data_IF_593468871788
#
_entry.id   IF_593468871788
#
_cell.length_a   1.000
_cell.length_b   1.000
_cell.length_c   1.000
_cell.angle_alpha   90.00
_cell.angle_beta   90.00
_cell.angle_gamma   90.00
#
_symmetry.space_group_name_H-M   'P 1'
#
loop_
_entity.id
_entity.type
_entity.pdbx_description
1 polymer ?
#
# COMPACT_ATOMS: atom_id res chain seq x y z
N UNK A 1 2.68 -7.95 -3.90
CA UNK A 1 2.47 -6.64 -4.74
C UNK A 1 1.61 -5.78 -4.08
N UNK A 2 2.48 -4.73 -3.76
CA UNK A 2 1.55 -3.39 -3.33
C UNK A 2 0.37 -2.91 -5.00
N UNK A 3 -0.78 -3.03 -4.51
CA UNK A 3 -1.96 -2.90 -5.45
C UNK A 3 -2.72 -1.81 -5.07
N UNK A 4 -2.61 -0.68 -6.04
CA UNK A 4 -3.75 0.34 -5.70
C UNK A 4 -3.58 1.26 -6.64
N UNK A 5 -4.29 0.59 -7.83
CA UNK A 5 -4.47 1.58 -8.98
C UNK A 5 -5.73 2.57 -9.16
N UNK A 6 -5.42 3.56 -8.80
CA UNK A 6 -5.99 4.66 -8.54
C UNK A 6 -6.17 5.23 -10.28
N UNK A 7 -7.33 5.81 -10.37
CA UNK A 7 -7.82 6.46 -11.84
C UNK A 7 -7.20 7.24 -11.90
N UNK A 8 -6.86 8.08 -12.98
CA UNK A 8 -6.18 9.41 -13.13
C UNK A 8 -7.24 10.67 -12.20
N UNK A 9 -6.96 11.76 -11.31
CA UNK A 9 -8.20 12.63 -10.93
C UNK A 9 -8.78 11.98 -10.07
N UNK A 10 -8.50 10.41 -9.28
CA UNK A 10 -9.28 9.58 -8.14
C UNK A 10 -8.01 10.19 -7.14
N UNK A 11 -7.95 10.49 -6.11
CA UNK A 11 -7.88 10.35 -4.59
C UNK A 11 -8.73 9.45 -3.94
N UNK A 12 -7.90 8.68 -2.84
CA UNK A 12 -8.29 8.05 -1.65
C UNK A 12 -8.51 9.29 -0.90
N UNK A 13 -8.73 10.22 -1.01
CA UNK A 13 -8.82 10.83 0.24
C UNK A 13 -10.21 11.90 -0.21
N UNK A 14 -10.79 11.80 -1.26
CA UNK A 14 -11.98 12.49 -1.94
C UNK A 14 -13.28 12.32 -1.60
N UNK A 15 -14.05 12.94 -1.36
CA UNK A 15 -15.75 12.72 -0.81
C UNK A 15 -16.37 12.18 -1.70
N UNK A 16 -17.50 11.42 -1.41
CA UNK A 16 -17.69 10.72 -0.23
C UNK A 16 -16.44 9.59 -0.99
N UNK A 17 -15.33 9.74 0.80
CA UNK A 17 -14.31 9.56 0.90
C UNK A 17 -14.57 7.66 0.46
N UNK A 18 -14.33 7.30 -0.76
CA UNK A 18 -14.32 6.43 -1.30
C UNK A 18 -13.05 5.79 -1.22
N UNK A 19 -12.88 5.58 0.40
CA UNK A 19 -11.50 4.74 0.16
C UNK A 19 -11.64 3.30 -0.44
N UNK A 20 -10.11 2.94 -1.02
CA UNK A 20 -10.12 1.58 -1.94
C UNK A 20 -11.72 1.63 -3.28
N UNK A 21 -10.89 1.07 -4.31
CA UNK A 21 -11.80 1.40 -5.70
C UNK A 21 -12.03 -0.44 -5.76
N UNK A 22 -12.38 -0.86 -4.70
CA UNK A 22 -12.63 -1.97 -4.51
C UNK A 22 -13.27 -2.92 -4.21
N UNK A 23 -14.64 -1.77 -3.89
CA UNK A 23 -16.14 -2.20 -3.20
C UNK A 23 -17.11 -2.61 -4.44
N UNK A 24 -18.31 -3.56 -4.00
CA UNK A 24 -18.67 -3.87 -4.73
C UNK A 24 -20.22 -3.12 -5.19
N UNK A 25 -20.88 -1.97 -4.26
CA UNK A 25 -21.76 -1.28 -4.86
C UNK A 25 -21.84 0.21 -3.88
N UNK A 26 -22.05 1.21 -4.61
CA UNK A 26 -22.39 2.67 -3.30
C UNK A 26 -23.52 3.20 -4.13
N UNK A 27 -24.86 3.40 -3.95
CA UNK A 27 -25.75 3.64 -4.55
C UNK A 27 -25.63 3.01 -6.43
N UNK A 28 -25.98 3.74 -7.11
CA UNK A 28 -26.06 3.59 -8.71
C UNK A 28 -24.75 2.65 -8.89
N UNK A 29 -23.70 3.57 -8.35
CA UNK A 29 -22.22 2.70 -8.82
C UNK A 29 -21.91 1.35 -8.17
N UNK A 30 -21.47 0.61 -9.12
CA UNK A 30 -21.88 -0.94 -9.27
C UNK A 30 -20.44 -2.01 -9.64
N UNK A 31 -19.90 -1.19 -10.88
CA UNK A 31 -18.85 -0.79 -12.57
C UNK A 31 -17.32 -1.10 -11.72
N UNK A 32 -16.93 -1.03 -10.97
CA UNK A 32 -15.13 -0.59 -10.75
C UNK A 32 -14.63 -1.76 -11.39
N UNK A 33 -15.10 -3.17 -11.63
CA UNK A 33 -14.71 -4.45 -11.95
C UNK A 33 -13.57 -4.09 -13.06
N UNK A 34 -13.96 -3.40 -13.88
CA UNK A 34 -13.66 -2.93 -15.53
C UNK A 34 -11.83 -2.06 -14.57
N UNK A 35 -12.11 -1.68 -13.86
CA UNK A 35 -10.51 -0.98 -12.93
C UNK A 35 -9.57 -2.19 -13.05
N UNK A 36 -9.77 -3.39 -12.27
CA UNK A 36 -9.32 -4.47 -11.90
C UNK A 36 -8.90 -5.71 -12.62
N UNK A 37 -10.06 -5.72 -13.40
CA UNK A 37 -10.18 -7.03 -14.76
C UNK A 37 -8.88 -6.61 -15.68
N UNK A 38 -8.79 -5.29 -16.10
CA UNK A 38 -7.85 -4.59 -17.04
C UNK A 38 -6.52 -5.31 -16.30
N UNK A 39 -6.43 -5.16 -15.31
CA UNK A 39 -4.93 -5.48 -14.63
C UNK A 39 -4.65 -7.14 -14.26
N UNK A 40 -5.88 -7.98 -14.08
CA UNK A 40 -5.71 -9.29 -13.52
C UNK A 40 -4.90 -10.06 -14.92
N UNK A 41 -4.36 -9.82 -16.33
CA UNK A 41 -3.83 -10.91 -17.23
C UNK A 41 -2.33 -10.31 -16.45
N UNK A 42 -2.36 -9.25 -15.85
CA UNK A 42 -0.74 -9.07 -16.22
C UNK A 42 -0.19 -9.12 -14.70
N UNK A 43 -0.87 -8.91 -13.75
CA UNK A 43 -1.01 -9.71 -12.21
C UNK A 43 -0.85 -11.01 -12.21
N UNK A 44 -1.50 -11.88 -13.08
CA UNK A 44 -1.36 -13.31 -13.69
C UNK A 44 0.09 -13.84 -13.93
N UNK A 45 0.56 -12.97 -15.22
CA UNK A 45 2.02 -13.21 -15.97
C UNK A 45 3.10 -12.78 -14.89
N UNK A 46 2.98 -11.82 -13.90
CA UNK A 46 3.85 -12.02 -12.60
C UNK A 46 3.87 -13.20 -11.53
N UNK A 47 3.27 -14.12 -11.69
CA UNK A 47 3.26 -15.48 -11.35
C UNK A 47 3.10 -15.07 -9.69
N UNK A 48 2.97 -13.78 -8.70
CA UNK A 48 2.49 -13.61 -7.63
C UNK A 48 1.79 -14.47 -7.10
N UNK A 49 1.57 -14.66 -6.01
CA UNK A 49 0.22 -15.37 -4.71
C UNK A 49 0.12 -14.39 -3.55
N UNK A 50 0.61 -12.87 -3.81
CA UNK A 50 0.22 -12.21 -2.72
C UNK A 50 -0.08 -10.58 -3.17
N UNK A 51 -0.91 -9.79 -3.08
CA UNK A 51 -1.77 -8.30 -3.07
C UNK A 51 -1.27 -7.71 -1.36
N UNK A 52 -0.73 -6.67 -1.63
CA UNK A 52 -1.00 -5.87 -0.50
C UNK A 52 -1.85 -4.82 -0.75
N UNK A 53 -3.27 -4.44 0.03
CA UNK A 53 -3.91 -3.23 -0.36
C UNK A 53 -3.76 -2.54 0.55
N UNK A 54 -3.64 -1.25 0.38
CA UNK A 54 -3.64 -0.26 1.59
C UNK A 54 -5.08 -0.03 2.42
N UNK A 55 -6.12 -0.14 1.75
CA UNK A 55 -7.70 -0.07 2.00
C UNK A 55 -8.60 -0.35 1.56
N UNK A 56 -8.99 -1.38 2.77
CA UNK A 56 -10.26 -2.29 2.68
C UNK A 56 -10.98 -1.28 4.02
N UNK A 57 -12.20 -0.52 3.86
CA UNK A 57 -13.03 -0.36 4.45
C UNK A 57 -14.55 -0.50 4.48
N UNK A 58 -15.37 -0.94 5.22
CA UNK A 58 -16.36 -1.34 5.43
C UNK A 58 -17.59 0.06 5.48
N UNK A 59 -17.30 1.13 6.05
CA UNK A 59 -17.88 2.29 5.91
C UNK A 59 -16.55 3.94 5.75
N UNK A 60 -17.29 4.75 5.22
CA UNK A 60 -16.79 6.19 4.87
C UNK A 60 -17.49 6.93 5.84
N UNK A 61 -16.51 8.27 6.03
CA UNK A 61 -16.79 9.30 6.44
C UNK A 61 -17.57 10.24 5.12
N UNK A 62 -18.58 11.16 6.13
CA UNK A 62 -18.98 12.34 5.19
C UNK A 62 -18.42 12.32 4.46
N UNK A 63 -18.93 12.98 2.87
CA UNK A 63 -18.45 14.37 1.84
C UNK A 63 -17.82 15.35 2.67
N UNK A 64 -18.14 15.60 3.99
CA UNK A 64 -18.11 16.92 4.17
C UNK A 64 -17.33 16.70 5.27
N UNK A 65 -16.60 15.22 5.56
CA UNK A 65 -15.69 15.00 6.44
C UNK A 65 -16.52 14.38 8.04
N UNK A 66 -17.64 15.16 7.95
CA UNK A 66 -18.20 14.43 9.02
C UNK A 66 -18.31 12.83 9.50
N UNK A 67 -18.30 12.32 10.89
CA UNK A 67 -18.61 11.12 11.23
C UNK A 67 -19.86 10.79 11.11
N UNK A 68 -20.02 9.93 11.02
CA UNK A 68 -21.76 8.95 10.92
C UNK A 68 -21.68 8.87 12.44
N UNK A 69 -22.99 9.40 12.74
CA UNK A 69 -23.74 9.25 14.11
C UNK A 69 -25.49 8.09 14.19
N UNK A 70 -25.43 7.13 14.73
CA UNK A 70 -24.35 5.79 14.89
C UNK A 70 -23.60 5.71 13.90
N UNK A 71 -22.25 5.28 14.13
CA UNK A 71 -21.32 4.97 13.95
C UNK A 71 -21.49 4.39 12.01
N UNK A 72 -22.56 3.45 12.20
CA UNK A 72 -22.56 2.29 11.51
C UNK A 72 -23.64 3.04 10.42
N UNK A 73 -24.02 4.51 10.26
CA UNK A 73 -25.41 4.73 10.21
C UNK A 73 -25.25 4.73 8.32
N UNK A 74 -23.95 4.96 8.11
CA UNK A 74 -23.74 5.51 6.14
C UNK A 74 -24.12 3.62 5.57
N UNK A 75 -23.38 3.87 4.31
CA UNK A 75 -23.31 2.81 3.60
C UNK A 75 -22.68 1.90 3.85
N UNK A 76 -22.85 0.59 3.77
CA UNK A 76 -21.98 -0.33 3.99
C UNK A 76 -21.35 -0.66 2.69
N UNK A 77 -19.64 -0.81 2.73
CA UNK A 77 -19.10 -1.01 1.56
C UNK A 77 -18.87 -2.75 1.47
N UNK A 78 -18.88 -3.45 0.82
CA UNK A 78 -18.24 -5.05 0.39
C UNK A 78 -17.50 -5.38 -0.46
N UNK A 79 -16.30 -6.27 -0.26
CA UNK A 79 -15.69 -6.30 -1.42
C UNK A 79 -15.16 -8.04 -2.38
N UNK A 80 -16.41 -8.39 -1.52
CA UNK A 80 -16.50 -9.72 -2.09
C UNK A 80 -16.57 -10.06 -3.79
N UNK A 81 -16.48 -9.36 -4.38
CA UNK A 81 -16.36 -9.07 -5.91
C UNK A 81 -14.83 -9.38 -6.35
N UNK A 82 -14.24 -8.28 -5.82
CA UNK A 82 -13.00 -8.10 -6.04
C UNK A 82 -11.68 -9.21 -5.27
N UNK A 83 -12.56 -9.54 -4.06
CA UNK A 83 -11.68 -10.45 -3.78
C UNK A 83 -12.22 -11.69 -4.55
N UNK A 84 -13.16 -11.86 -4.69
CA UNK A 84 -13.50 -13.61 -5.42
C UNK A 84 -12.94 -13.31 -7.23
N UNK A 85 -12.59 -12.25 -7.28
CA UNK A 85 -12.17 -12.65 -8.85
C UNK A 85 -10.89 -12.05 -9.12
N UNK A 86 -10.48 -10.85 -8.48
CA UNK A 86 -9.04 -10.67 -9.24
C UNK A 86 -8.14 -11.27 -7.57
N UNK A 87 -8.54 -11.53 -6.50
CA UNK A 87 -7.65 -12.07 -5.58
C UNK A 87 -7.75 -13.61 -5.53
N UNK A 88 -8.97 -14.03 -5.31
CA UNK A 88 -9.31 -16.08 -5.24
C UNK A 88 -9.56 -16.40 -6.66
N UNK A 89 -9.95 -15.82 -7.48
CA UNK A 89 -9.96 -16.67 -8.88
C UNK A 89 -11.27 -17.54 -8.59
N UNK A 90 -12.76 -16.85 -8.15
CA UNK A 90 -13.45 -17.98 -7.35
C UNK A 90 -14.19 -18.97 -8.42
N UNK A 91 -13.76 -17.62 -10.09
CA UNK A 91 -14.46 -18.32 -11.39
C UNK A 91 -13.80 -19.20 -12.12
N UNK A 92 -12.50 -19.26 -11.70
CA UNK A 92 -11.67 -20.34 -12.72
C UNK A 92 -11.37 -21.63 -11.63
N UNK A 93 -11.94 -22.69 -12.93
CA UNK A 93 -11.57 -24.01 -12.28
C UNK A 93 -10.14 -24.22 -11.25
N UNK A 94 -10.60 -25.13 -10.24
CA UNK A 94 -9.24 -24.91 -9.13
C UNK A 94 -8.22 -25.24 -9.50
N UNK A 95 -7.71 -26.19 -10.35
CA UNK A 95 -6.77 -26.76 -11.33
C UNK A 95 -6.42 -25.16 -11.92
N UNK A 96 -7.01 -24.56 -12.42
CA UNK A 96 -6.53 -23.33 -13.58
C UNK A 96 -6.12 -22.08 -12.29
N UNK A 97 -6.68 -22.04 -11.09
CA UNK A 97 -6.48 -20.72 -10.28
C UNK A 97 -5.21 -20.50 -9.88
N UNK A 98 -4.90 -19.58 -10.60
CA UNK A 98 -3.91 -18.76 -10.19
C UNK A 98 -4.25 -17.57 -9.04
N UNK A 99 -4.43 -17.62 -7.43
CA UNK A 99 -4.89 -17.54 -6.19
C UNK A 99 -3.73 -16.74 -5.84
N UNK A 100 -4.16 -15.20 -5.70
CA UNK A 100 -3.42 -13.96 -4.67
C UNK A 100 -3.93 -14.06 -3.74
N UNK A 101 -3.35 -14.47 -2.49
CA UNK A 101 -4.12 -13.88 -0.80
C UNK A 101 -4.22 -12.31 -1.04
N UNK A 102 -5.13 -11.36 -0.46
CA UNK A 102 -5.12 -10.22 0.11
C UNK A 102 -4.59 -9.90 1.55
N UNK A 103 -3.42 -9.30 1.35
CA UNK A 103 -2.92 -8.60 2.77
C UNK A 103 -4.09 -7.45 3.03
N UNK A 104 -4.57 -7.06 4.06
CA UNK A 104 -5.60 -6.17 3.73
C UNK A 104 -5.33 -4.91 4.60
N UNK A 105 -4.55 -3.79 4.40
CA UNK A 105 -4.60 -2.43 5.10
C UNK A 105 -5.78 -1.85 5.53
N UNK A 106 -6.06 -1.56 6.29
CA UNK A 106 -6.93 -0.60 7.17
C UNK A 106 -6.22 0.50 7.85
N UNK A 107 -6.51 1.67 6.99
CA UNK A 107 -5.55 2.64 6.89
C UNK A 107 -5.75 3.65 8.78
N UNK A 108 -5.76 3.22 9.67
CA UNK A 108 -5.95 3.77 10.72
C UNK A 108 -5.21 5.30 10.51
N UNK A 109 -5.94 6.30 11.05
CA UNK A 109 -5.34 7.65 11.46
C UNK A 109 -4.27 7.98 12.42
N UNK A 110 -3.12 8.61 12.51
CA UNK A 110 -2.73 8.93 13.36
C UNK A 110 -3.30 8.94 14.81
N UNK A 111 -4.40 9.85 14.55
CA UNK A 111 -5.70 10.35 16.01
C UNK A 111 -5.78 9.13 16.27
N UNK A 112 -5.75 7.80 16.03
CA UNK A 112 -5.96 6.44 16.89
C UNK A 112 -4.96 5.87 17.23
N UNK A 113 -3.38 6.31 17.32
CA UNK A 113 -2.43 5.62 17.76
C UNK A 113 -1.81 6.55 18.11
N UNK A 114 -1.35 8.28 17.89
CA UNK A 114 -0.98 9.33 18.61
C UNK A 114 -1.56 10.06 19.82
N UNK A 115 -1.02 9.70 21.19
CA UNK A 115 -1.29 10.29 22.41
C UNK A 115 -1.79 11.48 22.22
N UNK A 116 -1.68 12.68 22.32
CA UNK A 116 -1.91 14.00 21.76
C UNK A 116 -3.18 14.11 21.12
N UNK A 117 -2.80 13.57 20.02
CA UNK A 117 -4.06 13.29 18.98
C UNK A 117 -5.27 12.51 19.19
N UNK A 118 -4.85 11.53 20.08
CA UNK A 118 -6.15 10.87 20.68
C UNK A 118 -6.82 11.39 21.86
N UNK A 119 -6.07 11.91 22.46
CA UNK A 119 -6.55 12.81 23.54
C UNK A 119 -7.72 14.23 23.12
N UNK A 120 -7.32 14.36 21.89
CA UNK A 120 -7.97 15.47 20.90
C UNK A 120 -9.63 14.86 20.38
N UNK A 121 -9.14 13.72 20.09
CA UNK A 121 -9.98 12.85 19.41
C UNK A 121 -11.66 12.65 20.00
N UNK A 122 -12.67 12.99 18.71
CA UNK A 122 -13.62 13.28 19.18
C UNK A 122 -14.22 12.02 19.61
N UNK A 123 -15.15 11.36 20.33
CA UNK A 123 -15.97 10.06 21.18
C UNK A 123 -16.34 9.38 19.41
N UNK A 124 -16.94 9.98 18.65
CA UNK A 124 -18.13 10.19 17.51
C UNK A 124 -16.56 9.36 16.62
N UNK A 125 -15.85 10.18 16.41
CA UNK A 125 -14.24 9.74 15.57
C UNK A 125 -13.92 8.19 16.29
N UNK A 126 -13.65 8.03 17.27
CA UNK A 126 -13.53 6.85 17.94
C UNK A 126 -14.30 5.35 18.02
N UNK A 127 -15.10 6.05 18.08
CA UNK A 127 -16.11 4.93 17.39
C UNK A 127 -16.28 4.42 15.98
N UNK A 128 -16.19 5.32 15.53
CA UNK A 128 -16.17 4.99 14.11
C UNK A 128 -15.24 4.34 14.04
N UNK A 129 -13.88 4.65 13.85
CA UNK A 129 -12.78 3.71 13.45
C UNK A 129 -12.71 2.73 14.75
N UNK A 130 -12.79 2.07 15.23
CA UNK A 130 -13.39 1.28 16.47
C UNK A 130 -13.83 0.25 15.44
N UNK A 131 -15.39 0.82 15.34
CA UNK A 131 -16.42 -0.19 14.46
C UNK A 131 -16.03 -0.51 13.03
N UNK A 132 -15.46 0.39 12.36
CA UNK A 132 -14.71 0.58 10.82
C UNK A 132 -13.78 -0.96 11.08
N UNK A 133 -13.02 -0.73 11.95
CA UNK A 133 -12.07 -2.03 11.95
C UNK A 133 -12.47 -3.35 12.29
N UNK A 134 -13.13 -2.84 13.38
CA UNK A 134 -14.14 -4.48 13.54
C UNK A 134 -14.67 -5.58 12.34
N UNK A 135 -16.21 -4.48 12.16
CA UNK A 135 -17.07 -4.74 11.01
C UNK A 135 -16.35 -5.12 9.20
N UNK A 136 -15.18 -3.99 9.67
CA UNK A 136 -13.98 -4.71 7.75
C UNK A 136 -13.24 -6.12 8.49
N UNK A 137 -13.07 -6.40 9.24
CA UNK A 137 -12.41 -7.57 9.73
C UNK A 137 -13.11 -9.15 9.78
N UNK A 138 -14.08 -8.55 10.38
CA UNK A 138 -15.65 -9.54 9.96
C UNK A 138 -15.95 -9.73 9.02
N UNK A 139 -15.78 -9.04 7.88
CA UNK A 139 -16.53 -9.48 6.25
C UNK A 139 -15.23 -9.53 5.65
N UNK A 140 -14.18 -9.41 5.23
CA UNK A 140 -13.38 -9.67 4.49
C UNK A 140 -12.78 -10.94 5.16
N UNK A 141 -12.47 -10.88 6.41
CA UNK A 141 -11.40 -11.98 7.31
C UNK A 141 -12.31 -13.47 6.96
N UNK A 142 -13.48 -13.61 6.47
CA UNK A 142 -14.46 -14.73 6.48
C UNK A 142 -13.71 -15.52 5.21
N UNK A 143 -13.30 -14.67 3.98
CA UNK A 143 -12.88 -14.87 3.04
C UNK A 143 -12.07 -15.25 2.36
N UNK A 144 -11.55 -17.12 1.77
CA UNK A 144 -10.17 -17.89 1.93
C UNK A 144 -9.19 -16.79 0.47
N UNK A 145 -9.76 -15.81 -0.29
CA UNK A 145 -8.37 -15.09 -0.66
C UNK A 145 -7.78 -14.04 0.35
N UNK A 146 -8.40 -13.91 1.48
CA UNK A 146 -7.37 -13.13 2.43
C UNK A 146 -6.63 -13.59 3.27
N UNK A 147 -5.54 -13.26 3.33
CA UNK A 147 -4.57 -14.12 4.59
C UNK A 147 -4.35 -13.30 5.87
N UNK A 148 -4.74 -11.77 5.94
CA UNK A 148 -4.35 -11.30 6.99
C UNK A 148 -4.06 -9.31 6.88
N UNK A 149 -3.99 -8.69 7.82
CA UNK A 149 -4.10 -7.22 7.73
C UNK A 149 -2.95 -6.76 8.08
N UNK A 150 -2.81 -5.43 7.73
CA UNK A 150 -1.90 -4.37 8.38
C UNK A 150 -2.60 -3.40 9.18
N UNK A 151 -2.42 -2.94 10.25
CA UNK A 151 -3.61 -2.42 10.82
C UNK A 151 -3.31 -0.88 10.60
N UNK A 152 -2.03 -0.55 10.00
CA UNK A 152 -1.39 0.40 9.70
C UNK A 152 -0.46 0.92 8.69
N UNK A 153 -0.39 1.54 8.28
CA UNK A 153 0.79 2.30 7.32
C UNK A 153 1.62 3.12 8.16
N UNK A 154 2.81 3.01 8.07
CA UNK A 154 3.81 4.20 8.52
C UNK A 154 3.38 5.30 9.22
N UNK A 155 2.65 4.83 10.81
CA UNK A 155 2.10 5.73 11.66
C UNK A 155 3.05 5.92 12.85
N UNK A 156 4.50 5.44 12.77
CA UNK A 156 5.41 5.30 13.32
C UNK A 156 6.12 6.55 13.36
N UNK A 157 6.93 7.03 14.39
CA UNK A 157 7.53 7.73 14.66
C UNK A 157 8.64 7.74 15.69
N UNK A 158 9.97 8.57 15.64
CA UNK A 158 11.16 8.23 16.82
C UNK A 158 10.01 8.51 17.76
N UNK A 159 9.85 9.75 18.46
CA UNK A 159 9.01 10.90 19.62
C UNK A 159 7.93 9.27 19.87
N UNK A 160 6.92 8.88 18.86
CA UNK A 160 5.54 8.17 19.56
C UNK A 160 5.58 6.76 19.49
N UNK A 161 7.02 6.31 19.05
CA UNK A 161 7.57 4.62 19.09
C UNK A 161 8.10 3.93 20.40
N UNK A 162 9.23 5.48 20.31
CA UNK A 162 10.67 4.70 20.97
C UNK A 162 11.22 5.86 21.92
N UNK A 163 11.34 7.35 21.46
CA UNK A 163 12.09 8.12 21.73
C UNK A 163 11.23 8.95 22.98
N UNK A 164 10.25 9.02 23.18
CA UNK A 164 9.44 9.26 24.28
C UNK A 164 8.72 8.10 25.08
N UNK A 165 9.17 7.52 25.92
CA UNK A 165 8.02 6.41 26.94
C UNK A 165 6.98 6.28 27.29
N UNK A 166 6.36 7.52 27.79
CA UNK A 166 4.63 7.56 27.71
C UNK A 166 4.32 7.90 26.58
N UNK A 167 4.68 8.39 25.01
CA UNK A 167 4.24 8.37 23.79
C UNK A 167 4.37 6.97 23.36
N UNK A 168 5.48 6.03 24.02
CA UNK A 168 5.63 4.89 23.21
C UNK A 168 4.86 3.82 24.25
N UNK A 169 4.50 3.75 24.84
CA UNK A 169 4.04 2.87 25.96
C UNK A 169 2.80 3.25 25.44
N UNK A 170 1.64 4.51 24.90
CA UNK A 170 0.39 4.94 24.35
C UNK A 170 0.56 4.13 23.12
N UNK A 171 1.46 4.36 22.18
CA UNK A 171 1.05 3.98 20.70
C UNK A 171 1.07 2.39 20.56
N UNK A 172 1.94 1.92 21.66
CA UNK A 172 2.06 0.12 21.70
C UNK A 172 0.83 -0.46 22.39
N UNK A 173 0.22 0.41 23.11
CA UNK A 173 -0.87 -0.21 23.84
C UNK A 173 -2.19 -0.11 22.45
N UNK A 174 -2.36 0.98 21.69
CA UNK A 174 -3.06 1.11 20.76
C UNK A 174 -2.58 0.14 19.50
N UNK A 175 -1.73 -0.41 19.09
CA UNK A 175 -1.23 -1.50 18.50
C UNK A 175 -1.61 -2.47 18.91
N UNK A 176 -1.47 -3.11 20.43
CA UNK A 176 -2.00 -4.42 21.13
C UNK A 176 -3.56 -3.93 20.54
N UNK A 177 -4.46 -2.88 21.28
CA UNK A 177 -5.75 -3.21 21.30
C UNK A 177 -6.38 -3.11 19.98
N UNK A 178 -5.88 -2.30 18.77
CA UNK A 178 -6.15 -2.70 17.75
C UNK A 178 -6.26 -3.72 16.74
N UNK A 179 -4.87 -4.61 16.87
CA UNK A 179 -4.67 -5.63 16.78
C UNK A 179 -5.85 -7.13 17.19
N UNK A 180 -5.74 -7.10 18.33
CA UNK A 180 -6.56 -7.46 19.52
C UNK A 180 -8.25 -7.72 19.02
N UNK A 181 -8.88 -6.10 18.68
CA UNK A 181 -10.13 -6.28 17.98
C UNK A 181 -10.36 -7.31 16.76
N UNK A 182 -9.27 -6.99 15.43
CA UNK A 182 -8.97 -7.61 14.30
C UNK A 182 -8.87 -9.24 15.01
N UNK A 183 -7.87 -9.80 15.84
CA UNK A 183 -8.12 -10.85 16.13
C UNK A 183 -9.12 -11.91 16.71
N UNK A 184 -10.23 -10.61 17.19
CA UNK A 184 -11.39 -11.09 17.87
C UNK A 184 -12.09 -11.55 16.84
N UNK A 185 -12.40 -10.46 15.42
CA UNK A 185 -13.15 -10.29 14.77
C UNK A 185 -12.89 -11.54 13.75
N UNK A 186 -11.46 -11.93 13.56
CA UNK A 186 -10.75 -12.94 12.56
C UNK A 186 -9.55 -13.66 13.07
N UNK A 187 -10.19 -14.43 14.03
CA UNK A 187 -8.91 -15.03 14.81
C UNK A 187 -8.18 -16.52 13.99
N UNK A 188 -8.28 -16.84 12.50
CA UNK A 188 -7.36 -17.63 11.77
C UNK A 188 -6.59 -16.57 10.82
N UNK A 189 -6.65 -15.29 11.09
CA UNK A 189 -5.62 -14.61 10.36
C UNK A 189 -4.85 -13.84 10.95
N UNK A 190 -3.65 -13.51 9.73
CA UNK A 190 -2.40 -12.99 10.55
C UNK A 190 -2.21 -11.15 10.85
N UNK A 191 -2.17 -10.86 11.49
CA UNK A 191 -2.77 -9.41 11.78
C UNK A 191 -0.91 -8.62 12.13
N UNK A 192 -0.53 -7.53 11.14
CA UNK A 192 0.66 -6.91 11.75
C UNK A 192 0.47 -5.30 11.61
N UNK A 193 1.89 -4.73 11.65
CA UNK A 193 1.70 -3.12 10.97
C UNK A 193 2.81 -2.91 10.02
N UNK A 194 2.48 -1.91 9.52
CA UNK A 194 3.63 -1.40 8.15
C UNK A 194 4.17 -0.30 8.89
N UNK A 195 5.45 -0.39 9.13
CA UNK A 195 6.05 0.91 9.88
C UNK A 195 7.48 0.92 8.81
N UNK A 196 8.17 2.47 8.84
CA UNK A 196 9.22 3.16 8.04
C UNK A 196 10.33 1.95 8.38
N UNK A 197 11.59 1.37 7.77
CA UNK A 197 13.14 1.46 7.94
C UNK A 197 13.70 2.14 8.49
N UNK A 198 13.25 2.30 10.38
CA UNK A 198 13.92 2.65 11.34
C UNK A 198 15.04 1.72 11.89
N UNK A 199 16.02 1.55 12.07
CA UNK A 199 16.40 0.34 12.92
C UNK A 199 16.44 0.85 14.01
N UNK A 200 16.25 1.75 14.95
CA UNK A 200 16.03 1.98 16.29
C UNK A 200 14.58 1.51 16.54
N UNK A 201 13.60 1.02 16.05
CA UNK A 201 11.81 0.42 16.10
C UNK A 201 12.63 -0.54 16.71
N UNK A 202 13.23 -2.23 15.88
CA UNK A 202 13.99 -3.20 16.51
C UNK A 202 14.24 -3.31 17.72
N UNK A 203 14.97 -2.32 17.84
CA UNK A 203 16.34 -1.56 18.75
C UNK A 203 16.09 -1.27 19.74
N UNK A 204 14.79 -0.66 20.21
CA UNK A 204 14.02 -0.43 21.16
C UNK A 204 12.75 -0.80 21.30
N UNK A 205 12.12 -1.90 20.93
CA UNK A 205 10.81 -2.17 20.99
C UNK A 205 10.42 -3.28 21.68
N UNK A 206 11.91 -4.05 21.95
CA UNK A 206 11.95 -5.87 22.48
C UNK A 206 10.57 -5.61 23.91
N UNK A 207 10.57 -4.65 24.72
CA UNK A 207 9.59 -4.38 26.10
C UNK A 207 8.68 -4.51 25.37
N UNK A 208 8.25 -3.34 24.65
CA UNK A 208 6.71 -3.16 23.95
C UNK A 208 6.10 -4.37 23.07
N UNK A 209 7.25 -4.75 21.85
CA UNK A 209 6.20 -5.95 21.15
C UNK A 209 6.12 -7.27 21.92
N UNK A 210 6.66 -7.57 23.56
CA UNK A 210 6.24 -8.19 24.46
C UNK A 210 5.21 -8.10 25.06
N UNK A 211 4.51 -7.19 24.76
CA UNK A 211 3.36 -6.59 25.07
C UNK A 211 1.89 -6.40 23.89
N UNK A 212 2.37 -7.17 22.97
CA UNK A 212 1.44 -7.43 21.52
C UNK A 212 1.23 -8.33 20.71
N UNK A 213 1.05 -9.55 21.95
CA UNK A 213 0.76 -10.89 21.61
C UNK A 213 -0.27 -10.71 20.43
N UNK A 214 -1.13 -10.00 19.94
CA UNK A 214 -1.83 -9.97 18.79
C UNK A 214 -1.65 -9.85 17.43
N UNK A 215 0.35 -9.30 17.73
CA UNK A 215 0.65 -8.77 15.88
C UNK A 215 1.03 -10.27 15.76
N UNK A 216 1.21 -10.91 14.59
CA UNK A 216 1.84 -11.99 14.31
C UNK A 216 3.65 -11.83 13.50
N UNK A 217 3.43 -10.77 12.67
CA UNK A 217 4.33 -10.68 11.61
C UNK A 217 4.91 -8.62 12.20
N UNK A 218 6.38 -8.58 12.05
CA UNK A 218 6.49 -7.26 11.36
C UNK A 218 6.59 -6.86 10.22
N UNK A 219 5.74 -5.85 9.92
CA UNK A 219 5.56 -5.14 8.38
C UNK A 219 6.91 -4.08 8.58
N UNK A 220 7.60 -3.71 7.37
CA UNK A 220 8.66 -3.07 7.05
C UNK A 220 8.79 -2.57 5.80
N UNK A 221 8.10 -1.27 5.79
CA UNK A 221 8.76 -0.26 4.52
C UNK A 221 9.86 0.53 4.21
N UNK A 222 10.27 -0.51 3.40
CA UNK A 222 11.80 -0.50 2.97
C UNK A 222 12.70 -0.24 1.69
N UNK A 223 13.31 0.59 1.37
CA UNK A 223 13.74 1.02 -0.32
C UNK A 223 15.67 0.67 -0.01
N UNK A 224 15.63 -0.05 0.62
CA UNK A 224 17.14 -0.19 0.49
C UNK A 224 17.38 -0.75 -1.22
N UNK A 225 18.45 -0.13 -1.44
CA UNK A 225 19.07 -0.31 -3.27
C UNK A 225 20.13 -1.02 -3.37
N UNK A 226 20.98 -1.67 -2.12
CA UNK A 226 22.07 -2.27 -2.29
C UNK A 226 22.16 -3.91 -1.66
N UNK A 227 21.63 -3.66 0.07
CA UNK A 227 21.36 -4.92 0.38
C UNK A 227 19.97 -4.76 1.69
N UNK A 228 19.50 -5.48 2.06
CA UNK A 228 18.39 -6.24 3.24
C UNK A 228 19.17 -6.36 4.39
N UNK A 229 21.06 -6.47 4.90
CA UNK A 229 21.40 -6.26 5.86
C UNK A 229 20.76 -5.72 7.18
N UNK A 230 20.97 -4.53 6.61
CA UNK A 230 20.53 -3.43 7.32
C UNK A 230 19.18 -3.33 8.04
N UNK A 231 18.35 -4.01 7.37
CA UNK A 231 16.55 -4.10 8.28
C UNK A 231 17.10 -5.47 8.70
N UNK A 232 17.58 -6.60 8.57
CA UNK A 232 17.16 -7.69 9.05
C UNK A 232 17.85 -8.00 10.77
N UNK A 233 19.39 -7.28 10.34
CA UNK A 233 20.55 -7.40 11.40
C UNK A 233 19.90 -7.21 12.76
N UNK A 234 18.99 -6.21 13.05
CA UNK A 234 18.22 -5.74 14.14
C UNK A 234 17.36 -6.27 14.68
N UNK A 235 16.50 -6.93 14.05
CA UNK A 235 14.97 -7.93 14.43
C UNK A 235 15.58 -9.19 14.58
N UNK A 236 16.75 -9.95 14.24
CA UNK A 236 17.56 -11.20 15.07
C UNK A 236 17.53 -11.21 15.62
N UNK A 237 17.44 -9.41 16.41
CA UNK A 237 18.22 -9.63 18.25
C UNK A 237 17.24 -9.57 18.78
N UNK A 238 16.10 -9.40 18.43
CA UNK A 238 14.66 -9.74 19.23
C UNK A 238 14.72 -10.92 19.88
N UNK A 239 14.20 -11.31 20.80
CA UNK A 239 13.71 -12.12 21.73
C UNK A 239 12.46 -12.59 22.12
N UNK A 240 11.94 -13.59 22.95
CA UNK A 240 10.55 -14.21 23.51
C UNK A 240 9.24 -13.68 22.11
N UNK A 241 8.46 -13.16 22.88
CA UNK A 241 7.61 -12.57 21.87
C UNK A 241 7.26 -11.63 20.71
N UNK A 242 8.57 -11.12 21.10
CA UNK A 242 8.95 -10.01 20.00
C UNK A 242 9.53 -10.59 18.61
N UNK A 243 10.17 -11.33 18.49
CA UNK A 243 10.88 -12.15 17.66
C UNK A 243 9.97 -13.02 16.93
N UNK A 244 9.25 -11.91 16.25
CA UNK A 244 8.54 -12.28 15.14
C UNK A 244 8.90 -12.43 13.38
N UNK A 245 7.98 -13.46 12.38
CA UNK A 245 8.43 -12.97 10.90
C UNK A 245 8.50 -11.43 10.60
N UNK A 246 9.23 -11.26 9.65
CA UNK A 246 9.07 -10.10 8.62
C UNK A 246 8.75 -10.21 7.19
N UNK A 247 7.46 -9.13 7.22
CA UNK A 247 7.31 -8.92 5.44
C UNK A 247 7.66 -7.70 5.65
N UNK A 248 7.93 -7.44 4.08
CA UNK A 248 8.55 -6.07 3.69
C UNK A 248 7.66 -6.04 3.00
N UNK A 249 6.57 -5.22 3.51
CA UNK A 249 5.30 -4.60 2.94
C UNK A 249 5.15 -3.30 1.43
N UNK A 250 6.38 -2.63 1.60
CA UNK A 250 6.84 -2.13 0.55
C UNK A 250 8.51 -2.14 0.30
N UNK A 251 8.56 -2.40 -1.17
CA UNK A 251 9.73 -2.41 -1.84
C UNK A 251 10.08 -2.18 -2.93
N UNK A 252 10.57 -1.44 -3.72
CA UNK A 252 10.21 -0.90 -5.14
C UNK A 252 11.25 0.17 -5.68
N UNK A 253 11.87 0.29 -6.74
CA UNK A 253 12.45 1.11 -7.44
C UNK A 253 11.95 1.92 -8.76
N UNK A 254 12.07 3.25 -8.78
CA UNK A 254 11.56 3.94 -9.64
C UNK A 254 12.66 3.88 -10.81
N UNK A 255 11.58 3.64 -12.36
CA UNK A 255 12.26 3.68 -13.32
C UNK A 255 12.10 4.91 -13.94
N UNK A 256 12.05 5.59 -13.67
CA UNK A 256 12.16 7.03 -14.51
C UNK A 256 13.39 7.84 -14.36
N UNK A 257 13.71 8.64 -15.35
CA UNK A 257 15.39 9.34 -14.84
C UNK A 257 15.08 10.43 -15.51
N UNK A 258 16.33 11.47 -15.65
CA UNK A 258 15.57 12.63 -15.51
C UNK A 258 16.80 13.49 -17.08
N UNK A 259 16.41 14.56 -17.63
CA UNK A 259 17.42 14.61 -18.58
C UNK A 259 18.31 16.56 -18.54
N UNK A 260 17.05 16.61 -17.15
CA UNK A 260 18.14 17.70 -16.64
C UNK A 260 17.76 17.27 -14.95
N UNK A 261 19.00 18.00 -14.36
CA UNK A 261 19.18 17.45 -12.79
C UNK A 261 18.24 18.38 -11.96
N UNK A 262 17.44 17.97 -11.34
CA UNK A 262 16.15 18.70 -10.28
C UNK A 262 17.42 19.45 -9.39
N UNK A 263 17.71 20.55 -8.62
CA UNK A 263 18.06 20.91 -7.82
C UNK A 263 17.07 20.81 -6.83
N UNK A 264 18.45 21.71 -5.42
CA UNK A 264 17.41 21.50 -4.10
C UNK A 264 16.45 22.80 -3.87
N UNK A 265 16.49 23.83 -5.02
CA UNK A 265 15.52 24.44 -5.44
C UNK A 265 14.46 25.08 -6.59
N UNK A 266 14.78 23.54 -7.19
CA UNK A 266 14.05 23.81 -9.00
C UNK A 266 13.89 22.38 -9.20
N UNK A 267 12.18 22.21 -9.30
CA UNK A 267 12.53 20.47 -9.86
C UNK A 267 12.00 20.68 -11.81
N UNK A 268 12.10 19.92 -12.42
CA UNK A 268 11.50 20.23 -13.83
C UNK A 268 11.45 18.50 -14.01
N UNK A 269 10.07 18.63 -14.11
CA UNK A 269 9.07 17.60 -13.86
C UNK A 269 8.80 17.06 -15.92
N UNK A 270 9.24 18.37 -16.55
CA UNK A 270 8.68 18.11 -18.01
C UNK A 270 9.95 17.51 -18.84
N UNK A 271 11.10 17.29 -17.68
CA UNK A 271 12.50 16.49 -18.08
C UNK A 271 12.84 15.09 -17.46
N UNK A 272 11.79 14.69 -16.89
CA UNK A 272 11.47 13.39 -16.45
C UNK A 272 10.86 12.43 -17.81
N UNK A 273 11.48 11.24 -18.02
CA UNK A 273 11.39 9.95 -18.66
C UNK A 273 11.39 9.06 -18.13
N UNK A 274 11.01 7.82 -19.41
CA UNK A 274 11.09 6.57 -19.37
C UNK A 274 11.59 6.23 -20.30
N UNK A 275 12.58 5.28 -20.38
CA UNK A 275 12.82 4.69 -21.47
C UNK A 275 13.38 2.83 -21.30
N UNK A 276 13.99 2.27 -22.05
CA UNK A 276 14.42 1.21 -21.92
C UNK A 276 15.76 0.96 -20.67
N UNK A 277 17.02 1.81 -21.05
CA UNK A 277 18.09 2.23 -20.28
C UNK A 277 17.36 2.96 -19.06
N UNK A 278 16.47 3.21 -18.60
CA UNK A 278 16.07 3.79 -17.20
C UNK A 278 15.47 2.64 -16.27
N UNK A 279 14.24 1.47 -17.17
CA UNK A 279 13.64 0.23 -16.84
C UNK A 279 14.58 -0.31 -16.56
N UNK A 280 16.09 -1.03 -16.79
CA UNK A 280 16.87 -1.34 -17.53
C UNK A 280 17.88 -1.60 -15.98
N UNK A 281 18.10 -0.31 -16.04
CA UNK A 281 18.89 0.08 -14.72
C UNK A 281 17.76 -0.56 -13.18
N UNK A 282 16.52 0.06 -13.27
CA UNK A 282 15.92 -0.42 -11.69
C UNK A 282 15.62 -1.88 -11.80
N UNK A 283 15.45 -3.07 -13.18
CA UNK A 283 15.06 -4.05 -13.20
C UNK A 283 16.52 -4.90 -12.55
N UNK A 284 17.89 -4.16 -13.03
CA UNK A 284 18.96 -5.00 -12.28
C UNK A 284 19.23 -4.66 -10.97
N UNK A 285 18.67 -3.25 -9.96
CA UNK A 285 18.71 -3.60 -8.56
C UNK A 285 17.82 -4.56 -8.39
N UNK A 286 16.09 -5.25 -9.06
CA UNK A 286 15.35 -5.48 -8.70
C UNK A 286 16.29 -7.31 -8.69
N UNK A 287 16.54 -7.66 -10.21
CA UNK A 287 17.37 -9.15 -9.74
C UNK A 287 18.61 -8.76 -8.66
N UNK A 288 19.00 -8.01 -8.19
CA UNK A 288 20.23 -8.02 -6.88
C UNK A 288 19.29 -8.35 -5.64
N UNK A 289 18.30 -7.54 -5.41
CA UNK A 289 17.89 -7.23 -3.88
C UNK A 289 16.94 -8.29 -3.94
N UNK A 290 15.60 -8.57 -4.84
CA UNK A 290 14.64 -9.35 -4.03
C UNK A 290 15.03 -11.20 -4.24
N UNK A 291 16.45 -11.34 -4.88
CA UNK A 291 16.23 -12.68 -4.16
C UNK A 291 16.97 -12.68 -2.86
N UNK A 292 17.24 -11.81 -2.34
CA UNK A 292 17.97 -11.53 -1.02
C UNK A 292 16.85 -11.27 0.30
N UNK A 293 15.86 -11.28 -0.16
CA UNK A 293 14.58 -11.01 0.71
C UNK A 293 14.23 -12.43 1.15
N UNK A 294 14.36 -13.56 -0.02
CA UNK A 294 14.04 -14.40 0.12
C UNK A 294 15.07 -15.44 0.67
N UNK A 295 16.11 -15.24 0.60
CA UNK A 295 17.34 -15.66 1.11
C UNK A 295 17.33 -16.28 2.58
N UNK A 296 16.59 -14.46 3.20
CA UNK A 296 16.71 -14.64 4.73
C UNK A 296 15.32 -15.35 4.85
N UNK A 297 16.01 -15.80 6.77
CA UNK A 297 14.94 -16.61 6.95
C UNK A 297 13.58 -16.01 8.41
N UNK A 298 14.38 -14.58 8.46
CA UNK A 298 12.97 -13.76 8.94
C UNK A 298 12.60 -13.52 7.99
N UNK A 299 12.38 -13.33 6.33
CA UNK A 299 11.29 -12.75 5.98
C UNK A 299 10.51 -13.96 5.20
N UNK A 300 9.42 -13.64 5.02
CA UNK A 300 8.53 -14.70 5.17
C UNK A 300 7.71 -14.14 3.61
N UNK A 301 7.94 -12.98 3.28
CA UNK A 301 7.94 -12.09 2.03
C UNK A 301 7.33 -10.84 1.93
N UNK A 302 7.45 -10.42 0.79
CA UNK A 302 7.91 -9.28 -0.30
C UNK A 302 7.12 -8.65 -0.87
N UNK A 303 6.08 -7.04 -0.69
CA UNK A 303 5.42 -6.94 -1.86
C UNK A 303 6.16 -5.52 -2.43
N UNK A 304 6.25 -5.86 -3.55
CA UNK A 304 6.95 -4.65 -5.10
C UNK A 304 6.20 -3.38 -4.55
N UNK A 305 7.10 -2.52 -4.36
CA UNK A 305 5.65 -0.93 -4.53
C UNK A 305 6.38 -0.44 -5.77
N UNK A 306 5.07 -0.29 -7.07
CA UNK A 306 3.74 -0.76 -7.07
C UNK A 306 3.52 -1.16 -8.12
N UNK A 307 2.07 -1.55 -8.09
CA UNK A 307 1.41 -1.67 -9.43
C UNK A 307 1.88 -1.22 -10.77
N UNK A 308 1.07 0.03 -10.37
CA UNK A 308 1.48 1.15 -11.38
C UNK A 308 1.78 2.81 -10.66
N UNK A 309 2.49 3.50 -11.68
CA UNK A 309 2.95 4.78 -10.96
C UNK A 309 1.63 5.60 -10.14
N UNK A 310 1.96 6.36 -9.16
CA UNK A 310 1.10 6.71 -7.78
C UNK A 310 0.38 7.97 -8.34
N UNK A 311 -0.19 8.33 -9.91
CA UNK A 311 -0.77 9.61 -9.97
C UNK A 311 -2.04 10.27 -9.03
N UNK A 312 -2.12 9.64 -7.95
CA UNK A 312 -3.61 9.99 -7.13
C UNK A 312 -2.67 11.47 -6.38
N UNK A 313 -1.09 11.55 -5.86
CA UNK A 313 -0.60 12.26 -5.22
C UNK A 313 -0.29 14.05 -5.35
N UNK A 314 -0.59 13.67 -7.22
CA UNK A 314 -1.11 14.84 -8.21
C UNK A 314 -2.41 15.49 -7.64
N UNK A 315 -1.83 17.43 -7.09
CA UNK A 315 -2.37 17.91 -6.27
C UNK A 315 -3.80 18.52 -7.49
N UNK A 316 -5.04 18.36 -7.20
CA UNK A 316 -6.11 18.65 -8.18
C UNK A 316 -6.23 20.07 -7.25
N UNK A 317 -6.06 21.05 -7.68
CA UNK A 317 -6.71 22.49 -7.48
C UNK A 317 -6.26 23.04 -6.44
N UNK A 318 -5.35 22.44 -5.33
CA UNK A 318 -4.80 23.02 -4.25
C UNK A 318 -3.20 24.03 -4.74
N UNK A 319 -3.45 25.00 -4.51
CA UNK A 319 -1.73 25.68 -4.56
C UNK A 319 -0.77 24.86 -4.41
N UNK A 320 0.60 24.60 -5.26
CA UNK A 320 1.52 23.72 -4.53
C UNK A 320 2.43 24.64 -3.67
N UNK A 321 2.87 24.40 -3.02
CA UNK A 321 3.92 24.57 -1.72
C UNK A 321 4.29 25.93 -2.30
N UNK A 322 4.80 26.95 -1.64
CA UNK A 322 4.90 28.61 -2.35
C UNK A 322 6.27 28.05 -3.00
N UNK A 323 6.15 28.09 -4.41
CA UNK A 323 7.32 28.52 -4.86
C UNK A 323 7.58 27.46 -5.82
N UNK A 324 6.52 26.27 -5.82
CA UNK A 324 6.11 25.50 -6.86
C UNK A 324 5.38 26.06 -8.08
N UNK A 325 5.94 25.69 -9.23
CA UNK A 325 4.91 25.44 -10.45
C UNK A 325 3.55 24.70 -10.43
N UNK A 326 1.99 24.69 -10.56
CA UNK A 326 0.81 24.15 -10.73
C UNK A 326 1.78 22.79 -10.97
N UNK A 327 1.29 22.00 -10.05
CA UNK A 327 1.67 19.88 -10.61
C UNK A 327 0.32 20.02 -11.54
N UNK A 328 1.08 19.29 -12.90
CA UNK A 328 -0.04 18.80 -13.81
C UNK A 328 -0.64 17.10 -13.48
N UNK A 329 -1.82 17.31 -13.73
CA UNK A 329 -2.41 15.90 -13.37
C UNK A 329 -1.96 14.48 -13.97
N UNK A 330 -0.96 14.87 -15.39
CA UNK A 330 -0.79 14.07 -16.49
C UNK A 330 0.38 13.87 -16.21
N UNK A 331 1.26 14.59 -16.03
CA UNK A 331 2.85 14.21 -15.34
C UNK A 331 3.78 13.81 -14.55
N UNK A 332 4.87 13.45 -14.30
CA UNK A 332 6.00 12.59 -13.15
C UNK A 332 6.25 14.03 -12.33
N UNK A 333 5.80 13.94 -11.15
CA UNK A 333 6.20 14.85 -10.72
C UNK A 333 7.88 14.86 -9.87
N UNK A 334 8.35 13.76 -10.11
CA UNK A 334 9.34 13.15 -9.19
C UNK A 334 9.88 13.35 -7.90
N UNK A 335 10.99 12.99 -7.38
CA UNK A 335 11.57 13.74 -6.63
C UNK A 335 12.99 13.85 -5.72
N UNK A 336 13.57 13.89 -5.04
CA UNK A 336 14.45 14.21 -4.43
C UNK A 336 15.67 13.04 -5.00
N UNK A 337 17.12 14.39 -5.73
CA UNK A 337 18.33 13.61 -5.68
C UNK A 337 18.90 12.51 -4.83
N UNK A 338 18.74 11.28 -5.40
CA UNK A 338 19.08 10.22 -4.81
C UNK A 338 19.98 9.26 -5.37
N UNK A 339 21.66 9.86 -5.30
CA UNK A 339 22.32 8.57 -5.83
C UNK A 339 22.56 6.85 -5.82
N UNK A 340 21.97 6.76 -4.61
CA UNK A 340 21.89 5.04 -4.50
C UNK A 340 20.98 4.90 -4.93
N UNK A 341 19.85 5.26 -5.77
CA UNK A 341 18.37 4.79 -6.66
C UNK A 341 19.24 4.44 -8.19
N UNK A 342 18.68 3.65 -9.20
CA UNK A 342 19.54 3.11 -10.29
C UNK A 342 19.41 3.89 -11.26
N UNK A 343 18.60 5.31 -10.96
CA UNK A 343 18.37 6.29 -11.79
C UNK A 343 19.07 7.58 -11.60
N UNK A 344 19.27 7.79 -10.20
CA UNK A 344 20.02 8.97 -9.20
C UNK A 344 18.82 10.03 -8.70
N UNK A 345 17.43 9.10 -8.53
CA UNK A 345 16.31 9.53 -8.36
C UNK A 345 15.29 9.03 -7.08
N UNK A 346 14.63 9.89 -6.17
CA UNK A 346 13.37 9.18 -5.65
C UNK A 346 12.14 9.33 -6.14
N UNK A 347 12.25 9.03 -7.17
CA UNK A 347 10.38 9.68 -8.29
C UNK A 347 9.67 8.89 -7.44
N UNK A 348 8.86 9.36 -6.73
CA UNK A 348 8.09 8.19 -5.59
C UNK A 348 6.63 8.14 -6.45
N UNK A 349 6.34 8.33 -7.51
CA UNK A 349 4.92 8.45 -8.64
C UNK A 349 5.91 7.66 -9.80
N UNK A 350 7.52 7.28 -9.86
CA UNK A 350 8.04 6.41 -11.07
C UNK A 350 7.91 5.13 -10.32
N UNK A 351 7.42 4.83 -9.46
CA UNK A 351 8.13 3.33 -8.66
C UNK A 351 6.93 2.75 -10.03
N UNK A 352 5.74 2.63 -10.69
CA UNK A 352 5.17 1.10 -10.51
C UNK A 352 5.35 0.45 -11.42
N UNK A 353 5.31 -0.93 -11.86
CA UNK A 353 5.50 -1.73 -12.75
C UNK A 353 4.76 -1.48 -13.98
N UNK A 354 3.59 -0.51 -14.05
CA UNK A 354 3.09 0.16 -15.12
C UNK A 354 3.39 1.57 -14.99
N UNK A 355 3.26 2.37 -16.39
CA UNK A 355 3.05 4.06 -16.67
C UNK A 355 1.68 3.68 -16.56
N UNK A 356 1.28 5.47 -16.05
CA UNK A 356 -0.53 5.41 -16.64
C UNK A 356 -0.27 6.14 -17.60
N UNK A 357 -1.42 6.03 -18.41
CA UNK A 357 -1.67 7.44 -19.53
C UNK A 357 -3.30 7.51 -19.32
N UNK A 358 -3.78 8.44 -19.58
CA UNK A 358 -5.22 9.01 -19.56
C UNK A 358 -5.72 7.83 -20.83
N UNK A 359 -7.02 7.53 -20.14
CA UNK A 359 -7.81 6.98 -21.55
C UNK A 359 -7.91 8.00 -22.66
N UNK A 360 -8.25 7.05 -24.07
CA UNK A 360 -8.47 7.58 -25.37
C UNK A 360 -9.06 9.81 -25.09
N UNK A 361 -8.75 10.46 -25.09
CA UNK A 361 -9.12 12.08 -25.30
C UNK A 361 -9.70 12.29 -24.20
N UNK A 362 -9.83 11.25 -22.93
CA UNK A 362 -10.53 12.13 -21.89
C UNK A 362 -9.80 13.49 -21.72
N UNK A 363 -10.81 14.38 -21.17
CA UNK A 363 -9.89 15.79 -21.03
C UNK A 363 -9.72 15.37 -19.38
N UNK A 364 -8.33 16.42 -19.45
CA UNK A 364 -7.76 16.53 -17.81
C UNK A 364 -8.73 16.78 -16.72
N UNK A 365 -9.84 17.69 -16.95
CA UNK A 365 -11.12 17.64 -15.80
C UNK A 365 -11.92 16.40 -15.98
N UNK A 366 -11.69 15.44 -16.49
CA UNK A 366 -12.79 14.44 -16.29
C UNK A 366 -13.24 13.97 -14.99
N UNK A 367 -14.42 13.68 -15.09
CA UNK A 367 -14.68 13.06 -13.65
C UNK A 367 -14.29 11.75 -13.69
N UNK A 368 -14.34 10.76 -12.27
CA UNK A 368 -13.64 9.64 -12.30
C UNK A 368 -14.49 8.73 -12.15
N UNK A 369 -15.88 8.84 -12.42
CA UNK A 369 -16.51 7.88 -12.64
C UNK A 369 -17.95 8.41 -13.66
N UNK A 370 -18.77 7.56 -14.73
CA UNK A 370 -19.71 8.50 -15.12
C UNK A 370 -20.94 6.77 -15.17
N UNK A 371 -21.96 7.53 -14.77
CA UNK A 371 -23.12 6.41 -14.78
C UNK A 371 -22.93 5.17 -13.68
N UNK A 372 -23.03 4.15 -13.87
CA UNK A 372 -22.36 3.30 -12.62
C UNK A 372 -20.79 2.51 -12.92
N UNK A 373 -20.25 3.07 -12.96
CA UNK A 373 -18.49 3.20 -13.28
C UNK A 373 -17.50 3.95 -13.72
N UNK A 374 -15.98 3.56 -13.35
CA UNK A 374 -15.13 4.10 -14.23
C UNK A 374 -15.32 5.42 -15.11
N UNK A 375 -15.37 6.12 -15.67
CA UNK A 375 -15.04 7.31 -16.94
C UNK A 375 -14.71 6.62 -17.76
N UNK A 376 -15.32 6.30 -18.84
CA UNK A 376 -15.24 5.38 -19.91
C UNK A 376 -14.41 6.26 -21.08
N UNK A 377 -12.97 6.20 -21.78
CA UNK A 377 -12.05 4.85 -21.78
C UNK A 377 -11.55 5.09 -20.85
N UNK A 378 -11.13 4.06 -19.52
CA UNK A 378 -10.05 4.12 -18.09
C UNK A 378 -8.64 4.60 -18.73
N UNK A 379 -8.04 5.05 -17.57
CA UNK A 379 -6.68 4.46 -18.31
C UNK A 379 -6.16 3.68 -18.38
N UNK A 380 -4.72 3.67 -19.13
CA UNK A 380 -4.38 3.03 -20.02
C UNK A 380 -2.51 2.61 -19.01
N UNK A 381 -2.81 1.54 -18.49
CA UNK A 381 -1.33 1.05 -18.22
C UNK A 381 0.01 0.39 -19.23
N UNK A 382 0.79 0.99 -19.27
CA UNK A 382 1.86 0.64 -20.49
C UNK A 382 2.84 -0.28 -19.57
N UNK A 383 3.12 -1.33 -19.53
CA UNK A 383 3.92 -2.39 -19.00
C UNK A 383 5.70 -1.81 -19.20
N UNK A 384 6.06 -1.81 -18.09
CA UNK A 384 7.75 -1.66 -17.56
C UNK A 384 8.34 -2.90 -18.04
N UNK A 385 8.41 -3.63 -19.21
CA UNK A 385 8.57 -5.27 -19.10
C UNK A 385 9.89 -5.46 -18.99
N UNK A 386 10.77 -4.86 -18.76
CA UNK A 386 12.58 -4.83 -18.01
C UNK A 386 11.88 -5.25 -16.71
N UNK A 387 10.96 -4.98 -15.67
CA UNK A 387 11.21 -5.03 -14.53
C UNK A 387 9.69 -6.04 -14.32
N UNK A 388 9.17 -6.23 -15.18
CA UNK A 388 7.96 -7.14 -15.02
C UNK A 388 8.87 -8.72 -14.97
N UNK A 389 9.39 -8.92 -16.04
CA UNK A 389 10.17 -10.15 -16.25
C UNK A 389 10.92 -10.21 -15.31
N UNK A 390 11.93 -9.01 -14.39
CA UNK A 390 12.61 -9.17 -13.73
C UNK A 390 11.61 -10.14 -12.48
N UNK A 391 10.93 -9.52 -12.24
CA UNK A 391 9.91 -10.34 -11.17
C UNK A 391 9.76 -11.61 -11.44
N UNK A 392 8.52 -11.14 -12.32
CA UNK A 392 8.08 -12.97 -12.61
C UNK A 392 9.42 -14.07 -12.62
N UNK A 393 10.53 -13.96 -13.25
CA UNK A 393 11.78 -14.50 -13.20
C UNK A 393 12.20 -15.25 -11.74
N UNK A 394 11.64 -13.96 -11.02
CA UNK A 394 11.90 -14.28 -9.45
C UNK A 394 11.11 -15.45 -9.01
N UNK A 395 9.76 -14.85 -9.43
CA UNK A 395 8.52 -15.52 -8.48
C UNK A 395 8.62 -17.08 -8.60
N UNK A 396 8.85 -17.29 -10.56
CA UNK A 396 8.91 -18.56 -10.45
C UNK A 396 9.50 -19.09 -10.10
N UNK A 397 10.69 -19.32 -9.81
CA UNK A 397 11.81 -19.71 -9.50
C UNK A 397 11.60 -19.80 -7.60
N UNK A 398 11.66 -19.02 -7.15
CA UNK A 398 10.75 -19.55 -5.37
C UNK A 398 9.57 -20.50 -5.95
N UNK A 399 8.36 -20.36 -6.76
CA UNK A 399 7.56 -21.16 -6.42
C UNK A 399 8.16 -22.56 -7.06
N UNK A 400 9.31 -22.53 -7.66
CA UNK A 400 10.06 -24.15 -8.27
C UNK A 400 10.43 -25.09 -6.94
N UNK A 401 11.12 -23.69 -6.01
CA UNK A 401 12.05 -24.35 -5.19
C UNK A 401 11.30 -23.82 -3.60
N UNK A 402 10.42 -23.90 -2.95
CA UNK A 402 9.85 -23.53 -2.03
C UNK A 402 10.36 -24.23 -0.68
N UNK A 403 10.74 -22.80 -0.23
CA UNK A 403 12.32 -23.18 1.01
C UNK A 403 11.41 -24.00 2.23
#
# INVERSE_FOLDING_TARGET
MCYSPAPINGRNDWGPALGDWYWDSFGAITGWQALWHRDRPQLDRLHLNSLRLYCMLSRQIGADGSFPSPWNSGHRFTHKTFLDELCFGARVPPLDRQSKYALVGIPLPARMLWKEDYARTSQAEKDYWYGVLEETAQEVGRHPGVIGFTIQNEQDNADVCYGNPDRAQFWWSQVERLAGIVKKAAPDKLVGMATHDDPNIPLKALAYMEECPSIDFWGVNTYQTANFGSVFEYYRRLEGGALKPIVLTEWGMPATGHRRADTATETFPESIYEDTATRSRAAKVVKHMVPQAYDHPLCIGLYYFEYCDEWWNQPNGKRPPEGWKEKKVDTWWGGEVMPGFPNGYWDNDGFGLHSIRRGGALPNNAPIWSGNGPTMPIDIHTERTELTNALAGIFDKVRQHPW
#
